data_IF_489324818241
#
_entry.id   IF_489324818241
#
_cell.length_a   1.000
_cell.length_b   1.000
_cell.length_c   1.000
_cell.angle_alpha   90.00
_cell.angle_beta   90.00
_cell.angle_gamma   90.00
#
_symmetry.space_group_name_H-M   'P 1'
#
loop_
_entity.id
_entity.type
_entity.pdbx_description
1 polymer ?
#
# COMPACT_ATOMS: atom_id res chain seq x y z
N UNK A 1 6.06 11.32 -23.44
CA UNK A 1 5.58 10.10 -23.19
C UNK A 1 6.03 9.48 -22.06
N UNK A 2 5.50 8.98 -21.17
CA UNK A 2 5.79 8.26 -19.99
C UNK A 2 5.49 6.73 -20.44
N UNK A 3 6.07 5.91 -20.09
CA UNK A 3 5.33 4.17 -19.83
C UNK A 3 5.61 3.50 -18.59
N UNK A 4 4.77 3.29 -18.36
CA UNK A 4 4.46 2.47 -16.76
C UNK A 4 4.37 0.97 -17.26
N UNK A 5 5.58 -0.06 -16.79
CA UNK A 5 5.27 -1.71 -16.85
C UNK A 5 4.02 -1.98 -15.57
N UNK A 6 3.02 -2.54 -16.28
CA UNK A 6 1.61 -2.51 -15.70
C UNK A 6 1.64 -4.13 -14.90
N UNK A 7 2.81 -5.16 -15.47
CA UNK A 7 3.09 -5.99 -14.66
C UNK A 7 3.10 -6.84 -13.13
N UNK A 8 3.25 -6.11 -11.93
CA UNK A 8 2.84 -5.60 -10.96
C UNK A 8 2.65 -4.50 -10.43
N UNK A 9 1.21 -4.55 -9.96
CA UNK A 9 0.80 -3.12 -9.23
C UNK A 9 0.95 -3.56 -7.65
N UNK A 10 1.63 -1.96 -7.64
CA UNK A 10 1.52 -1.94 -5.75
C UNK A 10 0.65 -0.44 -5.41
N UNK A 11 0.18 -1.11 -4.22
CA UNK A 11 -0.19 -0.10 -3.60
C UNK A 11 1.22 0.65 -2.71
N UNK A 12 0.28 2.49 -2.24
CA UNK A 12 1.27 2.94 -1.79
C UNK A 12 1.06 3.47 -0.38
N UNK A 13 0.86 2.88 0.98
CA UNK A 13 0.26 2.86 1.70
C UNK A 13 1.20 4.48 2.68
N UNK A 14 0.13 4.80 3.14
CA UNK A 14 0.86 6.22 4.49
C UNK A 14 0.88 5.44 5.47
N UNK A 15 1.57 5.00 6.15
CA UNK A 15 1.94 4.78 7.80
C UNK A 15 2.05 5.74 8.44
N UNK A 16 1.85 5.66 9.75
CA UNK A 16 2.31 6.48 11.01
C UNK A 16 3.36 6.20 11.56
N UNK A 17 4.18 7.21 11.97
CA UNK A 17 5.41 6.80 12.81
C UNK A 17 5.39 6.02 13.89
N UNK A 18 4.33 6.36 14.65
CA UNK A 18 3.72 5.11 15.82
C UNK A 18 3.76 3.91 15.60
N UNK A 19 3.16 3.58 14.28
CA UNK A 19 2.42 2.31 13.82
C UNK A 19 3.71 1.60 13.04
N UNK A 20 4.38 2.35 12.35
CA UNK A 20 5.40 1.60 11.32
C UNK A 20 6.51 0.62 11.94
N UNK A 21 7.25 0.89 13.16
CA UNK A 21 7.22 0.17 14.47
C UNK A 21 6.85 -1.85 14.14
N UNK A 22 5.48 -1.65 13.81
CA UNK A 22 4.95 -2.84 13.84
C UNK A 22 4.68 -3.44 12.55
N UNK A 23 4.88 -2.72 11.35
CA UNK A 23 5.17 -3.20 10.15
C UNK A 23 6.59 -3.98 9.89
N UNK A 24 6.10 -5.16 8.99
CA UNK A 24 7.13 -6.11 8.65
C UNK A 24 7.28 -6.40 7.08
N UNK A 25 8.28 -6.43 6.54
CA UNK A 25 8.25 -6.77 5.11
C UNK A 25 7.76 -8.54 4.86
N UNK A 26 6.98 -8.60 4.03
CA UNK A 26 6.15 -9.98 4.12
C UNK A 26 4.74 -10.14 5.31
N UNK A 27 4.43 -8.64 5.93
CA UNK A 27 3.29 -8.96 6.27
C UNK A 27 2.00 -9.47 5.51
N UNK A 28 0.68 -9.83 5.90
CA UNK A 28 -0.49 -10.05 5.14
C UNK A 28 -1.14 -9.11 5.75
N UNK A 29 -2.05 -8.74 4.90
CA UNK A 29 -2.96 -7.54 4.93
C UNK A 29 -3.98 -7.45 4.34
N UNK A 30 -5.19 -6.67 4.91
CA UNK A 30 -6.49 -6.74 3.84
C UNK A 30 -6.35 -5.06 3.22
N UNK A 31 -6.75 -5.56 2.01
CA UNK A 31 -7.01 -4.55 1.18
C UNK A 31 -8.23 -3.91 0.31
N UNK A 32 -8.74 -3.45 0.91
CA UNK A 32 -10.20 -2.96 0.01
C UNK A 32 -9.93 -1.57 -0.80
N UNK A 33 -10.33 -1.83 -2.18
CA UNK A 33 -10.28 -0.84 -2.96
C UNK A 33 -11.88 0.03 -3.33
N UNK A 34 -11.47 1.31 -3.23
CA UNK A 34 -12.79 2.08 -3.26
C UNK A 34 -13.80 1.46 -4.52
N UNK A 35 -13.39 1.49 -5.62
CA UNK A 35 -14.02 0.87 -6.51
C UNK A 35 -14.85 -0.49 -6.84
N UNK A 36 -14.26 -0.96 -5.77
CA UNK A 36 -14.77 -2.77 -5.63
C UNK A 36 -15.32 -2.74 -4.39
N UNK A 37 -16.33 -4.26 -4.64
CA UNK A 37 -17.02 -4.34 -3.60
C UNK A 37 -15.72 -5.58 -3.24
N UNK A 38 -15.78 -5.63 -1.42
CA UNK A 38 -14.65 -6.74 -1.05
C UNK A 38 -13.48 -6.48 -0.57
N UNK A 39 -12.63 -7.27 0.03
CA UNK A 39 -11.49 -7.03 0.44
C UNK A 39 -10.18 -8.03 -0.19
N UNK A 40 -9.47 -7.70 -0.71
CA UNK A 40 -8.41 -8.66 -1.19
C UNK A 40 -6.96 -9.03 -0.58
N UNK A 41 -6.57 -9.66 -0.37
CA UNK A 41 -4.87 -9.91 0.30
C UNK A 41 -3.81 -9.25 -0.73
N UNK A 42 -3.32 -8.20 0.16
CA UNK A 42 -1.86 -7.72 -0.05
C UNK A 42 -0.51 -8.44 0.83
N UNK A 43 0.52 -8.15 0.59
CA UNK A 43 1.56 -8.55 1.00
C UNK A 43 2.38 -7.13 1.27
N UNK A 44 3.07 -6.86 2.32
CA UNK A 44 4.45 -5.72 2.18
C UNK A 44 5.28 -6.41 1.73
N UNK A 45 6.11 -5.59 0.31
CA UNK A 45 7.42 -5.75 -0.58
C UNK A 45 8.07 -4.71 0.54
N UNK A 46 7.81 -3.70 0.41
CA UNK A 46 9.16 -2.74 0.68
C UNK A 46 7.96 -1.73 2.02
N UNK A 47 9.07 -0.97 2.32
CA UNK A 47 8.81 -0.35 3.49
C UNK A 47 9.97 0.59 3.13
N UNK A 48 9.74 2.30 2.63
CA UNK A 48 10.20 3.22 2.73
C UNK A 48 10.84 4.27 3.91
N UNK A 49 12.55 3.80 3.98
CA UNK A 49 12.73 4.63 5.26
C UNK A 49 12.99 5.72 5.12
N UNK A 50 12.42 6.96 4.31
CA UNK A 50 12.26 8.13 4.29
C UNK A 50 10.61 8.67 4.67
N UNK A 51 10.88 9.21 6.02
CA UNK A 51 9.52 9.65 6.48
C UNK A 51 8.90 10.84 6.08
N UNK A 52 7.73 10.93 5.31
CA UNK A 52 7.51 12.68 5.09
C UNK A 52 6.80 13.28 5.79
N UNK A 53 6.76 14.95 6.39
CA UNK A 53 6.08 15.28 7.53
C UNK A 53 4.63 16.02 6.76
N UNK A 54 3.78 15.50 7.31
CA UNK A 54 2.50 16.07 6.28
C UNK A 54 1.54 16.39 7.21
N UNK A 55 1.47 17.98 7.86
CA UNK A 55 0.31 18.65 8.96
C UNK A 55 0.97 18.05 9.94
N UNK A 56 1.74 18.16 10.95
CA UNK A 56 2.33 17.59 11.86
C UNK A 56 2.84 16.20 12.29
N UNK A 57 2.26 15.40 11.34
CA UNK A 57 2.89 14.19 11.43
C UNK A 57 3.86 13.35 10.68
N UNK A 58 4.91 12.30 11.12
CA UNK A 58 5.54 11.84 9.89
C UNK A 58 5.15 10.67 9.71
N UNK A 59 4.54 10.24 8.23
CA UNK A 59 4.49 8.66 7.69
C UNK A 59 5.43 8.24 6.85
N UNK A 60 5.20 7.13 6.87
CA UNK A 60 5.97 6.34 5.96
C UNK A 60 5.18 5.40 4.41
N UNK A 61 5.69 5.55 3.78
CA UNK A 61 5.56 4.61 2.62
C UNK A 61 5.71 3.59 2.75
N UNK A 62 5.04 2.63 2.50
CA UNK A 62 4.63 0.88 3.07
C UNK A 62 3.95 0.81 1.20
N UNK A 63 4.79 0.23 0.52
CA UNK A 63 4.44 -0.85 -0.46
C UNK A 63 3.61 -2.05 -0.31
N UNK A 64 2.66 -2.43 -1.06
CA UNK A 64 2.14 -3.57 -0.50
C UNK A 64 1.90 -3.88 -2.05
N UNK A 65 2.07 -5.19 -2.69
CA UNK A 65 1.53 -6.24 -4.03
C UNK A 65 0.20 -6.47 -3.58
N UNK A 66 -0.32 -6.64 -4.56
CA UNK A 66 -1.74 -7.42 -4.67
C UNK A 66 -1.48 -8.69 -5.43
N UNK A 67 -2.52 -10.06 -4.83
CA UNK A 67 -2.28 -11.22 -4.96
C UNK A 67 -3.21 -11.04 -6.96
N UNK A 68 -4.60 -10.62 -6.77
CA UNK A 68 -4.90 -10.40 -8.30
C UNK A 68 -4.77 -8.57 -8.32
N UNK A 69 -4.40 -8.32 -9.16
CA UNK A 69 -4.51 -6.98 -9.65
C UNK A 69 -5.13 -6.47 -10.78
N UNK A 70 -5.24 -7.49 -11.98
CA UNK A 70 -5.26 -7.67 -13.17
C UNK A 70 -6.74 -6.76 -13.80
N UNK A 71 -7.76 -6.10 -12.85
CA UNK A 71 -8.76 -5.13 -12.90
C UNK A 71 -8.41 -3.54 -12.45
N UNK A 72 -7.28 -3.78 -11.79
CA UNK A 72 -6.38 -2.44 -11.15
C UNK A 72 -6.23 -2.12 -12.04
N UNK A 73 -6.44 -0.19 -11.54
CA UNK A 73 -6.07 0.66 -12.13
C UNK A 73 -4.90 1.69 -11.51
N UNK A 74 -4.06 2.13 -12.20
CA UNK A 74 -3.12 3.40 -11.62
C UNK A 74 -3.69 4.15 -11.04
N UNK A 75 -4.13 5.01 -9.35
CA UNK A 75 -4.72 5.83 -9.41
C UNK A 75 -5.95 5.29 -8.29
N UNK A 76 -5.92 4.45 -8.65
CA UNK A 76 -6.95 4.10 -7.52
C UNK A 76 -7.21 4.45 -6.05
N UNK A 77 -7.60 4.64 -5.08
CA UNK A 77 -7.95 4.88 -3.74
C UNK A 77 -8.01 3.31 -3.11
N UNK A 78 -7.10 2.63 -2.10
CA UNK A 78 -7.17 1.93 -1.44
C UNK A 78 -7.28 2.16 -0.04
N UNK A 79 -7.95 1.26 0.80
CA UNK A 79 -7.80 1.41 2.82
C UNK A 79 -7.13 -0.16 2.81
N UNK A 80 -5.95 -0.10 3.62
CA UNK A 80 -5.24 -1.25 4.30
C UNK A 80 -5.69 -1.77 5.90
N UNK A 81 -5.71 -2.88 6.28
CA UNK A 81 -6.16 -3.27 7.70
C UNK A 81 -5.24 -4.56 7.59
N UNK A 82 -4.51 -4.17 8.87
CA UNK A 82 -3.47 -5.36 9.56
C UNK A 82 -4.44 -5.77 10.13
N UNK A 83 -3.94 -7.23 10.11
CA UNK A 83 -4.80 -8.71 11.39
C UNK A 83 -4.07 -8.41 12.36
#
# INVERSE_FOLDING_TARGET
MTLLPQTVLEAALEVDELDIAKVRIGDSLRVSVDAYEGERKGTVTRIEPLGRVMLDTTKFIVKVSFEESSDLLIGMHVRAYWD
#
